data_IF_714651641132
#
_entry.id   IF_714651641132
#
_cell.length_a   1.000
_cell.length_b   1.000
_cell.length_c   1.000
_cell.angle_alpha   90.00
_cell.angle_beta   90.00
_cell.angle_gamma   90.00
#
_symmetry.space_group_name_H-M   'P 1'
#
loop_
_entity.id
_entity.type
_entity.pdbx_description
1 polymer ?
#
# COMPACT_ATOMS: atom_id res chain seq x y z
N UNK A 1 -22.57 -46.07 45.34
CA UNK A 1 -21.35 -46.60 44.93
C UNK A 1 -21.70 -45.88 42.88
N UNK A 2 -22.49 -46.44 42.10
CA UNK A 2 -22.89 -45.97 40.70
C UNK A 2 -23.10 -44.71 40.28
N UNK A 3 -23.91 -43.85 41.44
CA UNK A 3 -24.05 -42.57 41.14
C UNK A 3 -23.15 -41.40 41.21
N UNK A 4 -22.02 -41.81 42.28
CA UNK A 4 -20.81 -41.50 42.84
C UNK A 4 -19.83 -41.46 41.32
N UNK A 5 -19.70 -42.57 40.77
CA UNK A 5 -18.89 -42.79 39.38
C UNK A 5 -19.00 -42.25 37.85
N UNK A 6 -20.45 -41.81 38.00
CA UNK A 6 -21.33 -40.86 36.89
C UNK A 6 -21.15 -39.56 37.18
N UNK A 7 -20.90 -38.94 38.60
CA UNK A 7 -21.03 -37.68 38.65
C UNK A 7 -19.50 -37.53 38.42
N UNK A 8 -18.35 -38.21 38.62
CA UNK A 8 -17.11 -38.01 38.97
C UNK A 8 -16.68 -38.27 37.30
N UNK A 9 -17.27 -38.99 36.24
CA UNK A 9 -16.80 -39.04 34.75
C UNK A 9 -17.16 -37.94 34.32
N UNK A 10 -18.43 -37.39 34.25
CA UNK A 10 -19.03 -36.63 33.91
C UNK A 10 -18.41 -35.00 34.43
N UNK A 11 -17.98 -34.99 36.09
CA UNK A 11 -16.67 -33.92 35.76
C UNK A 11 -15.53 -33.90 35.60
N UNK A 12 -15.22 -35.10 34.67
CA UNK A 12 -13.59 -35.39 33.77
C UNK A 12 -14.23 -34.58 32.49
N UNK A 13 -15.38 -35.03 32.28
CA UNK A 13 -15.48 -34.66 31.18
C UNK A 13 -15.53 -33.05 30.38
N UNK A 14 -16.29 -32.49 31.65
CA UNK A 14 -16.42 -31.52 31.83
C UNK A 14 -14.70 -30.59 32.02
N UNK A 15 -14.38 -31.05 32.59
CA UNK A 15 -12.58 -30.55 33.31
C UNK A 15 -11.61 -30.53 31.70
N UNK A 16 -11.97 -31.93 31.04
CA UNK A 16 -10.98 -32.15 29.95
C UNK A 16 -11.80 -31.83 28.93
N UNK A 17 -13.24 -31.26 28.71
CA UNK A 17 -14.29 -30.10 27.70
C UNK A 17 -13.68 -28.83 27.99
N UNK A 18 -13.65 -27.88 28.84
CA UNK A 18 -13.24 -26.42 28.97
C UNK A 18 -11.49 -26.78 29.09
N UNK A 19 -10.83 -27.10 29.40
CA UNK A 19 -9.37 -27.17 29.78
C UNK A 19 -8.37 -27.98 28.70
N UNK A 20 -8.94 -28.90 28.10
CA UNK A 20 -8.08 -29.44 27.12
C UNK A 20 -8.42 -28.96 25.74
N UNK A 21 -8.91 -27.84 25.34
CA UNK A 21 -8.80 -27.26 24.39
C UNK A 21 -7.80 -25.86 24.51
N UNK A 22 -7.26 -25.70 25.55
CA UNK A 22 -6.11 -24.54 25.97
C UNK A 22 -5.21 -25.00 25.33
N UNK A 23 -4.55 -23.82 24.36
CA UNK A 23 -3.56 -23.89 23.49
C UNK A 23 -3.85 -24.39 22.26
N UNK A 24 -5.13 -24.88 21.78
CA UNK A 24 -4.73 -25.44 20.51
C UNK A 24 -5.16 -24.29 19.93
N UNK A 25 -4.53 -23.68 18.38
CA UNK A 25 -4.69 -23.06 17.22
C UNK A 25 -5.79 -23.34 16.50
N UNK A 26 -6.89 -22.16 17.29
CA UNK A 26 -8.61 -22.15 16.26
C UNK A 26 -8.53 -21.22 15.29
N UNK A 27 -9.25 -21.30 14.03
CA UNK A 27 -9.78 -20.15 13.33
C UNK A 27 -10.88 -19.84 13.94
N UNK A 28 -11.84 -20.26 14.63
CA UNK A 28 -12.83 -19.53 15.54
C UNK A 28 -12.62 -19.04 16.61
N UNK A 29 -13.45 -18.00 16.89
CA UNK A 29 -13.22 -16.96 18.56
C UNK A 29 -13.46 -17.95 19.68
N UNK A 30 -12.41 -17.74 20.35
CA UNK A 30 -12.97 -18.37 21.42
C UNK A 30 -14.27 -18.08 22.07
N UNK A 31 -14.83 -19.29 22.99
CA UNK A 31 -16.09 -19.25 23.60
C UNK A 31 -15.76 -18.54 24.46
N UNK A 32 -16.60 -17.51 24.55
CA UNK A 32 -16.73 -16.33 25.50
C UNK A 32 -18.08 -16.63 26.01
N UNK A 33 -17.99 -16.65 27.63
CA UNK A 33 -19.09 -17.04 28.36
C UNK A 33 -19.33 -15.28 29.11
N UNK A 34 -18.59 -14.72 29.61
CA UNK A 34 -18.24 -13.68 30.35
C UNK A 34 -17.63 -12.91 29.33
N UNK A 35 -18.09 -12.03 28.48
CA UNK A 35 -18.04 -10.90 27.54
C UNK A 35 -16.57 -9.80 28.44
N UNK A 36 -16.96 -9.45 29.98
CA UNK A 36 -15.79 -8.11 30.73
C UNK A 36 -15.74 -7.68 29.72
N UNK A 37 -14.76 -7.22 29.86
CA UNK A 37 -13.53 -5.80 29.49
C UNK A 37 -13.37 -6.20 27.43
N UNK A 38 -13.81 -7.77 26.98
CA UNK A 38 -13.46 -7.63 25.17
C UNK A 38 -14.83 -6.99 24.64
N UNK A 39 -15.59 -6.75 24.96
CA UNK A 39 -16.28 -6.10 24.24
C UNK A 39 -16.96 -4.82 25.17
N UNK A 40 -16.32 -3.96 24.63
CA UNK A 40 -16.77 -2.51 24.92
C UNK A 40 -17.53 -1.50 24.06
N UNK A 41 -18.27 -0.48 24.88
CA UNK A 41 -19.28 0.20 23.68
C UNK A 41 -18.23 2.01 23.18
N UNK A 42 -17.41 1.09 22.33
CA UNK A 42 -16.51 2.00 21.92
C UNK A 42 -16.24 2.12 20.52
N UNK A 43 -15.55 2.99 19.87
CA UNK A 43 -15.88 3.28 18.51
C UNK A 43 -14.00 2.37 17.89
N UNK A 44 -14.24 1.27 17.25
CA UNK A 44 -12.89 0.73 16.45
C UNK A 44 -12.76 1.11 15.10
N UNK A 45 -12.07 1.47 14.78
CA UNK A 45 -11.80 1.99 13.09
C UNK A 45 -12.01 0.20 12.09
N UNK A 46 -13.14 1.12 11.41
CA UNK A 46 -13.52 -0.11 10.24
C UNK A 46 -14.35 -0.62 10.76
N UNK A 47 -15.20 -0.12 12.01
CA UNK A 47 -16.40 -0.72 12.50
C UNK A 47 -17.96 -0.16 11.99
N UNK A 48 -18.66 -0.93 11.82
CA UNK A 48 -19.99 -0.52 11.77
C UNK A 48 -20.22 0.04 12.84
N UNK A 49 -21.15 1.47 12.11
CA UNK A 49 -21.73 2.61 13.49
C UNK A 49 -22.99 2.60 12.74
N UNK A 50 -24.33 2.51 13.64
CA UNK A 50 -25.65 2.33 13.30
C UNK A 50 -25.93 4.13 13.49
N UNK A 51 -25.16 4.79 14.79
CA UNK A 51 -25.87 6.09 14.55
C UNK A 51 -25.48 7.51 13.41
N UNK A 52 -24.50 7.20 12.29
CA UNK A 52 -24.14 7.44 10.91
C UNK A 52 -24.75 7.21 10.02
N UNK A 53 -25.59 7.71 8.95
CA UNK A 53 -26.44 7.78 7.52
C UNK A 53 -25.45 6.93 6.74
N UNK A 54 -24.21 6.95 6.62
CA UNK A 54 -23.44 6.15 6.06
C UNK A 54 -22.73 4.71 6.89
N UNK A 55 -23.12 4.53 8.08
CA UNK A 55 -22.89 3.14 8.53
C UNK A 55 -21.34 3.25 8.71
N UNK A 56 -20.97 4.18 9.49
CA UNK A 56 -19.46 3.94 9.04
C UNK A 56 -19.14 4.82 10.76
N UNK A 57 -17.86 4.01 11.60
CA UNK A 57 -17.48 4.61 12.49
C UNK A 57 -15.99 5.33 12.08
N UNK A 58 -15.45 5.22 11.33
CA UNK A 58 -14.21 6.07 11.13
C UNK A 58 -14.45 7.47 9.63
N UNK A 59 -15.19 8.43 10.78
CA UNK A 59 -15.90 9.95 9.26
C UNK A 59 -14.21 10.70 8.62
N UNK A 60 -14.67 10.92 7.98
CA UNK A 60 -14.17 11.66 6.93
C UNK A 60 -13.87 13.38 7.71
N UNK A 61 -12.27 13.85 7.83
CA UNK A 61 -12.51 14.96 8.33
C UNK A 61 -13.81 16.01 7.64
N UNK A 62 -14.00 16.93 8.67
CA UNK A 62 -14.86 18.11 8.50
C UNK A 62 -14.52 19.13 7.45
N UNK A 63 -15.28 19.09 5.77
CA UNK A 63 -14.85 19.96 4.93
C UNK A 63 -13.98 21.53 5.47
N UNK A 64 -12.99 22.00 5.06
CA UNK A 64 -12.18 23.01 5.79
C UNK A 64 -11.23 23.15 6.93
N UNK A 65 -11.26 21.88 7.84
CA UNK A 65 -10.41 21.98 8.70
C UNK A 65 -9.19 21.00 8.19
N UNK A 66 -7.89 21.85 9.08
CA UNK A 66 -6.72 21.05 8.93
C UNK A 66 -5.93 20.56 9.67
N UNK A 67 -5.50 19.47 9.90
CA UNK A 67 -5.11 18.66 11.21
C UNK A 67 -4.61 19.04 11.20
N UNK A 68 -3.67 19.08 12.87
CA UNK A 68 -2.58 19.98 13.26
C UNK A 68 -1.11 18.87 13.04
N UNK A 69 -0.49 19.97 12.13
CA UNK A 69 0.77 19.23 11.71
C UNK A 69 1.13 18.73 10.51
N UNK A 70 0.00 18.80 9.67
CA UNK A 70 -0.57 18.88 8.52
C UNK A 70 0.42 19.66 7.97
N UNK A 71 0.47 19.90 6.47
CA UNK A 71 0.75 20.82 5.81
C UNK A 71 0.32 21.78 4.93
N UNK A 72 -0.08 22.89 4.90
CA UNK A 72 -1.43 23.49 4.66
C UNK A 72 -1.11 24.38 3.62
N UNK A 73 0.47 24.95 3.33
CA UNK A 73 0.94 26.16 2.22
C UNK A 73 0.86 25.56 1.26
N UNK A 74 0.05 26.52 -0.21
CA UNK A 74 0.03 26.28 -1.15
C UNK A 74 1.44 26.39 -1.75
N UNK A 75 2.39 25.66 -1.60
CA UNK A 75 3.68 24.97 -2.16
C UNK A 75 3.89 23.91 -3.13
N UNK A 76 4.65 23.98 -4.11
CA UNK A 76 4.58 22.58 -5.19
C UNK A 76 4.98 21.62 -4.49
N UNK A 77 5.75 21.46 -3.50
CA UNK A 77 5.92 20.12 -2.31
C UNK A 77 4.82 20.06 -1.62
N UNK A 78 3.74 20.44 -1.14
CA UNK A 78 2.63 19.77 -0.52
C UNK A 78 1.63 19.77 -1.40
N UNK A 79 1.48 20.42 -2.86
CA UNK A 79 0.09 19.98 -3.16
C UNK A 79 0.27 19.25 -4.90
N UNK A 80 1.56 19.44 -5.33
CA UNK A 80 1.86 18.80 -6.49
C UNK A 80 1.81 19.66 -7.65
N UNK A 81 1.04 20.80 -7.57
CA UNK A 81 0.66 21.82 -8.25
C UNK A 81 1.82 22.68 -8.11
N UNK A 82 1.81 24.12 -9.84
CA UNK A 82 2.45 25.40 -9.56
C UNK A 82 0.98 26.25 -8.63
N UNK A 83 2.06 27.28 -7.55
CA UNK A 83 1.21 27.71 -7.38
C UNK A 83 0.10 28.59 -7.47
N UNK A 84 -1.02 28.79 -7.10
CA UNK A 84 -2.04 30.04 -7.51
C UNK A 84 -2.74 28.95 -8.91
N UNK A 85 -2.09 28.29 -9.27
CA UNK A 85 -2.75 27.18 -10.50
C UNK A 85 -3.34 25.65 -10.10
N UNK A 86 -4.08 25.58 -11.31
CA UNK A 86 -4.59 23.89 -11.68
C UNK A 86 -3.74 23.13 -12.07
N UNK A 87 -2.85 23.57 -12.73
CA UNK A 87 -1.58 23.17 -13.65
C UNK A 87 -0.44 22.08 -12.23
N UNK A 88 -0.36 20.81 -12.78
CA UNK A 88 0.83 20.24 -12.52
C UNK A 88 2.29 20.43 -12.37
N UNK A 89 3.38 20.26 -11.21
CA UNK A 89 4.62 20.73 -12.11
C UNK A 89 4.85 19.19 -12.41
N UNK A 90 5.64 19.95 -13.20
CA UNK A 90 6.24 18.82 -14.77
C UNK A 90 7.44 17.76 -13.45
N UNK A 91 8.08 18.15 -13.15
CA UNK A 91 9.42 17.95 -12.11
C UNK A 91 8.99 17.75 -10.65
N UNK A 92 9.98 16.90 -10.33
CA UNK A 92 9.72 16.66 -8.78
C UNK A 92 10.50 18.16 -8.01
N UNK A 93 9.58 18.89 -7.36
CA UNK A 93 10.08 20.18 -6.43
C UNK A 93 11.44 20.01 -5.28
N UNK A 94 11.43 18.71 -4.99
CA UNK A 94 12.38 18.56 -3.95
C UNK A 94 14.05 17.73 -4.51
N UNK A 95 15.16 17.73 -3.86
CA UNK A 95 16.66 17.55 -4.58
C UNK A 95 16.12 15.83 -4.40
N UNK A 96 16.55 15.17 -5.62
CA UNK A 96 16.38 13.83 -6.21
C UNK A 96 17.64 13.05 -5.69
N UNK A 97 18.01 12.99 -4.35
CA UNK A 97 19.31 12.47 -3.93
C UNK A 97 19.00 10.55 -3.65
N UNK A 98 19.94 10.03 -3.80
CA UNK A 98 20.85 8.41 -3.51
C UNK A 98 19.84 8.07 -1.86
N UNK A 99 19.80 8.50 -0.73
CA UNK A 99 18.99 8.41 0.50
C UNK A 99 17.43 8.22 -0.18
N UNK A 100 17.05 9.68 -0.98
CA UNK A 100 15.62 9.90 -1.15
C UNK A 100 15.27 8.69 -2.18
N UNK A 101 15.99 8.37 -3.17
CA UNK A 101 15.84 7.41 -3.66
C UNK A 101 15.63 5.71 -3.11
N UNK A 102 16.23 5.64 -2.27
CA UNK A 102 16.50 4.46 -1.57
C UNK A 102 15.40 4.42 -0.51
N UNK A 103 14.64 5.61 -0.22
CA UNK A 103 13.48 6.20 0.92
C UNK A 103 12.28 5.51 -0.18
N UNK A 104 12.41 5.78 -1.29
CA UNK A 104 11.23 6.14 -2.11
C UNK A 104 10.92 4.55 -2.50
N UNK A 105 11.89 3.80 -2.89
CA UNK A 105 11.75 1.94 -3.11
C UNK A 105 11.53 1.35 -2.13
N UNK A 106 12.14 1.76 -0.56
CA UNK A 106 11.43 0.71 0.60
C UNK A 106 9.57 1.20 0.63
N UNK A 107 9.35 2.67 0.61
CA UNK A 107 8.05 3.08 0.60
C UNK A 107 6.49 2.76 -0.61
N UNK A 108 7.57 2.66 -1.64
CA UNK A 108 7.09 1.77 -2.82
C UNK A 108 6.58 0.41 -2.57
N UNK A 109 7.60 -0.72 -2.50
CA UNK A 109 7.57 -1.67 -1.41
C UNK A 109 6.90 -2.48 -0.68
N UNK A 110 6.65 -0.68 0.16
CA UNK A 110 5.24 -1.45 1.56
C UNK A 110 4.40 -1.12 0.95
N UNK A 111 3.78 -0.04 0.24
CA UNK A 111 2.83 0.45 0.02
C UNK A 111 2.32 0.07 -1.70
N UNK A 112 2.91 0.37 -2.41
CA UNK A 112 2.64 0.41 -3.79
C UNK A 112 2.42 -1.17 -4.41
N UNK A 113 3.94 -1.54 -4.34
CA UNK A 113 4.06 -2.80 -5.17
C UNK A 113 3.04 -4.18 -4.80
N UNK A 114 2.12 -4.07 -3.49
CA UNK A 114 1.52 -5.48 -3.44
C UNK A 114 0.67 -5.27 -5.00
N UNK A 115 -0.01 -3.82 -4.78
CA UNK A 115 -0.88 -3.58 -6.25
C UNK A 115 0.22 -3.53 -7.48
N UNK A 116 0.84 -2.73 -7.22
CA UNK A 116 1.64 -2.36 -8.99
C UNK A 116 2.90 -3.41 -8.94
N UNK A 117 2.99 -4.24 -8.31
CA UNK A 117 4.37 -5.34 -8.23
C UNK A 117 5.69 -4.45 -8.18
N UNK A 118 6.75 -5.17 -8.05
CA UNK A 118 7.76 -4.52 -7.57
C UNK A 118 8.75 -3.73 -8.78
N UNK A 119 8.41 -4.45 -9.90
CA UNK A 119 8.69 -3.71 -10.97
C UNK A 119 7.76 -3.09 -11.86
N UNK A 120 6.83 -2.47 -10.97
CA UNK A 120 5.57 -1.84 -11.42
C UNK A 120 4.84 -2.07 -12.55
N UNK A 121 4.29 -3.14 -13.06
CA UNK A 121 4.35 -3.49 -14.23
C UNK A 121 2.74 -4.06 -14.30
N UNK A 122 2.41 -3.62 -12.73
CA UNK A 122 0.70 -3.67 -12.53
C UNK A 122 0.26 -5.53 -11.97
N UNK A 123 1.53 -6.45 -11.66
CA UNK A 123 1.14 -7.96 -11.36
C UNK A 123 1.46 -8.02 -10.05
N UNK A 124 1.16 -7.32 -9.10
CA UNK A 124 1.15 -7.42 -8.12
C UNK A 124 0.62 -8.79 -7.53
N UNK A 125 0.12 -8.94 -5.70
CA UNK A 125 -0.64 -10.20 -5.29
C UNK A 125 -2.11 -9.28 -5.32
N UNK A 126 -2.73 -8.67 -5.09
CA UNK A 126 -3.51 -8.42 -5.24
C UNK A 126 -4.55 -8.76 -6.87
N UNK A 127 -3.71 -8.36 -7.58
CA UNK A 127 -4.11 -9.57 -9.05
C UNK A 127 -4.74 -10.24 -9.35
N UNK A 128 -3.83 -11.13 -8.51
CA UNK A 128 -4.28 -12.86 -8.11
C UNK A 128 -5.87 -12.99 -7.24
N UNK A 129 -6.17 -12.01 -6.49
CA UNK A 129 -7.12 -11.98 -5.62
C UNK A 129 -8.72 -11.26 -6.31
N UNK A 130 -8.64 -10.93 -7.59
CA UNK A 130 -9.74 -10.27 -8.26
C UNK A 130 -9.44 -8.98 -8.48
N UNK A 131 -8.49 -7.72 -8.12
CA UNK A 131 -8.14 -6.54 -8.64
C UNK A 131 -7.35 -6.57 -9.99
N UNK A 132 -7.84 -6.69 -11.33
CA UNK A 132 -7.49 -7.12 -12.20
C UNK A 132 -7.04 -6.14 -12.96
N UNK A 133 -7.63 -4.60 -12.76
CA UNK A 133 -7.44 -3.49 -13.41
C UNK A 133 -6.47 -2.14 -12.98
N UNK A 134 -5.39 -2.88 -12.43
CA UNK A 134 -4.11 -2.12 -12.15
C UNK A 134 -3.34 -1.63 -13.52
N UNK A 135 -2.94 -0.38 -12.87
CA UNK A 135 -1.72 0.08 -14.04
C UNK A 135 -0.63 -0.14 -14.08
N UNK A 136 -0.16 -0.80 -15.38
CA UNK A 136 1.51 -0.78 -15.31
C UNK A 136 1.89 0.56 -15.31
N UNK A 137 2.77 0.80 -14.71
CA UNK A 137 3.56 2.12 -14.02
C UNK A 137 4.35 2.78 -15.75
N UNK A 138 4.66 1.43 -16.73
CA UNK A 138 5.48 1.72 -17.96
C UNK A 138 4.28 1.97 -18.62
N UNK A 139 3.19 2.00 -18.59
CA UNK A 139 2.02 2.58 -19.95
C UNK A 139 2.14 4.09 -20.50
N UNK A 140 3.13 4.09 -22.00
CA UNK A 140 3.03 5.20 -22.64
C UNK A 140 1.68 5.25 -23.83
N UNK A 141 1.01 4.78 -24.20
CA UNK A 141 0.04 4.45 -24.59
C UNK A 141 -1.72 4.54 -23.91
N UNK A 142 -2.72 5.02 -24.97
CA UNK A 142 -3.97 5.43 -24.59
C UNK A 142 -4.76 4.13 -23.85
N UNK A 143 -5.35 3.98 -23.36
CA UNK A 143 -6.01 4.90 -22.15
C UNK A 143 -5.06 5.85 -21.26
N UNK A 144 -4.19 5.12 -20.89
CA UNK A 144 -3.38 5.66 -19.22
C UNK A 144 -2.69 6.70 -19.34
N UNK A 145 -1.56 6.55 -20.13
CA UNK A 145 -0.59 7.26 -20.67
C UNK A 145 0.50 7.69 -19.15
N UNK A 146 0.96 6.84 -18.44
CA UNK A 146 1.47 6.90 -17.09
C UNK A 146 2.57 7.25 -17.42
N UNK A 147 3.80 7.11 -17.99
CA UNK A 147 5.01 7.57 -18.33
C UNK A 147 4.77 9.05 -18.52
N UNK A 148 3.81 9.71 -19.49
CA UNK A 148 3.60 11.34 -19.66
C UNK A 148 3.01 11.84 -18.41
N UNK A 149 2.53 11.74 -17.48
CA UNK A 149 1.98 12.64 -16.32
C UNK A 149 2.90 13.14 -15.77
N UNK A 150 2.92 14.12 -15.75
CA UNK A 150 3.39 15.29 -15.05
C UNK A 150 3.63 14.68 -13.28
N UNK A 151 5.05 14.92 -12.92
CA UNK A 151 4.92 14.29 -11.52
C UNK A 151 4.28 14.70 -10.56
N UNK A 152 3.83 16.02 -11.02
CA UNK A 152 2.66 16.28 -9.45
C UNK A 152 1.55 15.73 -9.95
N UNK A 153 1.41 14.92 -11.17
CA UNK A 153 -0.16 14.60 -11.47
C UNK A 153 -0.16 13.27 -10.60
N UNK A 154 1.33 12.56 -10.69
CA UNK A 154 1.37 11.05 -10.02
C UNK A 154 1.14 11.12 -8.24
N UNK A 155 1.60 12.52 -8.07
CA UNK A 155 1.58 12.76 -6.46
C UNK A 155 0.35 13.40 -6.37
N UNK A 156 -0.31 13.60 -6.85
CA UNK A 156 -2.21 13.85 -6.24
C UNK A 156 -2.45 12.71 -6.53
N UNK A 157 -2.43 11.51 -7.50
CA UNK A 157 -2.81 10.23 -7.23
C UNK A 157 -2.71 9.78 -6.54
N UNK A 158 -1.50 9.55 -5.36
CA UNK A 158 -1.18 9.09 -4.50
C UNK A 158 -1.77 9.75 -3.45
N UNK A 159 -2.25 11.03 -3.09
CA UNK A 159 -2.31 11.64 -1.83
C UNK A 159 -3.87 11.12 -2.30
N UNK A 160 -4.54 11.49 -3.54
CA UNK A 160 -5.95 11.72 -3.22
C UNK A 160 -7.39 10.52 -3.64
N UNK A 161 -6.32 9.25 -3.95
CA UNK A 161 -6.60 8.13 -5.49
C UNK A 161 -6.69 8.96 -6.67
N UNK A 162 -7.10 7.61 -7.63
CA UNK A 162 -7.40 7.59 -8.58
C UNK A 162 -8.54 6.67 -9.30
N UNK A 163 -9.74 6.66 -9.71
CA UNK A 163 -10.83 6.34 -10.02
C UNK A 163 -10.84 4.53 -8.92
N UNK A 164 -10.60 3.57 -9.48
CA UNK A 164 -10.04 2.93 -8.29
C UNK A 164 -8.69 2.73 -7.25
N UNK A 165 -7.69 3.10 -7.49
CA UNK A 165 -6.65 3.31 -6.73
C UNK A 165 -7.15 4.47 -5.49
N UNK A 166 -7.62 3.93 -4.24
CA UNK A 166 -7.64 4.46 -2.86
C UNK A 166 -6.59 5.57 -2.35
N UNK A 167 -6.94 6.83 -1.87
CA UNK A 167 -6.14 7.70 -1.46
C UNK A 167 -4.98 7.33 -0.56
N UNK A 168 -3.51 7.59 -0.26
CA UNK A 168 -2.70 7.18 0.45
C UNK A 168 -2.22 8.33 1.25
N UNK A 169 -3.02 9.75 0.84
CA UNK A 169 -2.11 10.87 1.23
C UNK A 169 -2.48 10.77 3.52
N UNK A 170 -2.91 10.08 3.80
CA UNK A 170 -2.90 9.55 5.77
C UNK A 170 -2.48 8.86 5.74
N UNK A 171 -1.60 7.90 5.18
CA UNK A 171 -0.84 6.95 5.59
C UNK A 171 0.68 7.08 4.99
N UNK A 172 1.13 8.20 4.05
CA UNK A 172 2.59 7.98 3.42
C UNK A 172 2.48 10.05 3.67
N UNK A 173 4.14 9.94 4.06
CA UNK A 173 4.37 11.30 4.68
C UNK A 173 4.28 12.09 3.19
N UNK A 174 4.41 13.74 3.10
CA UNK A 174 3.94 14.73 1.87
C UNK A 174 6.06 13.94 1.53
N UNK A 175 6.81 13.91 1.89
CA UNK A 175 8.29 13.36 1.92
C UNK A 175 8.39 11.86 0.98
N UNK A 176 8.09 11.35 1.68
CA UNK A 176 7.49 9.56 1.27
C UNK A 176 6.62 9.91 -0.19
N UNK A 177 5.91 10.40 -0.56
CA UNK A 177 5.03 10.49 -1.54
C UNK A 177 6.21 11.01 -2.94
N UNK A 178 6.95 12.14 -2.33
CA UNK A 178 7.73 12.42 -3.56
C UNK A 178 8.98 11.38 -3.83
N UNK A 179 8.96 10.72 -2.92
CA UNK A 179 10.38 9.68 -3.25
C UNK A 179 9.77 8.96 -3.84
N UNK A 180 8.58 7.92 -3.27
CA UNK A 180 7.87 7.16 -4.19
C UNK A 180 7.57 7.66 -5.66
N UNK A 181 7.68 9.13 -5.89
CA UNK A 181 7.81 9.27 -7.12
C UNK A 181 8.86 8.92 -8.13
N UNK A 182 9.78 9.86 -7.56
CA UNK A 182 11.16 9.61 -7.50
C UNK A 182 11.63 7.92 -8.33
N UNK A 183 11.07 7.27 -7.57
CA UNK A 183 11.57 6.00 -7.51
C UNK A 183 10.28 5.36 -8.64
N UNK A 184 9.47 5.62 -9.17
CA UNK A 184 8.63 5.05 -10.33
C UNK A 184 9.21 5.71 -11.42
N UNK A 185 10.27 6.92 -11.35
CA UNK A 185 10.43 7.02 -12.35
C UNK A 185 11.60 6.57 -13.19
N UNK A 186 12.17 5.92 -11.74
CA UNK A 186 13.78 5.03 -12.00
C UNK A 186 13.23 3.89 -12.81
N UNK A 187 12.11 3.49 -11.88
CA UNK A 187 10.99 2.08 -12.09
C UNK A 187 10.71 1.78 -14.45
N UNK A 188 9.86 3.46 -14.58
CA UNK A 188 10.12 3.44 -15.90
C UNK A 188 11.10 4.12 -16.74
N UNK A 189 12.39 4.44 -16.36
CA UNK A 189 13.62 4.47 -16.86
C UNK A 189 14.49 2.84 -17.33
N UNK A 190 14.17 2.33 -15.91
CA UNK A 190 14.84 0.62 -16.12
C UNK A 190 14.29 0.18 -17.16
N UNK A 191 13.05 0.64 -17.83
CA UNK A 191 12.22 -0.28 -18.44
C UNK A 191 12.11 0.23 -20.08
N UNK A 192 12.12 1.46 -20.03
CA UNK A 192 12.01 2.68 -21.27
C UNK A 192 13.46 3.31 -21.80
N UNK A 193 14.45 3.06 -20.51
CA UNK A 193 15.62 3.70 -21.27
C UNK A 193 16.13 3.35 -22.57
N UNK A 194 16.45 4.26 -23.15
CA UNK A 194 17.64 4.02 -24.48
C UNK A 194 19.09 3.73 -24.33
N UNK A 195 20.01 3.31 -25.16
CA UNK A 195 21.37 3.79 -24.72
C UNK A 195 21.73 4.84 -24.57
N UNK A 196 20.96 6.02 -24.82
CA UNK A 196 21.66 7.40 -25.01
C UNK A 196 21.79 7.53 -23.39
N UNK A 197 20.72 6.87 -22.75
CA UNK A 197 20.99 7.37 -21.33
C UNK A 197 21.63 6.66 -20.54
N UNK A 198 22.58 6.13 -20.76
CA UNK A 198 23.71 5.54 -20.22
C UNK A 198 25.06 6.35 -20.33
N UNK A 199 25.87 6.35 -19.32
CA UNK A 199 27.20 7.17 -19.70
C UNK A 199 28.12 6.86 -20.54
N UNK A 200 28.80 7.77 -21.82
CA UNK A 200 29.34 6.80 -22.64
C UNK A 200 30.08 5.77 -22.18
N UNK A 201 30.83 6.15 -20.85
CA UNK A 201 31.94 5.27 -20.96
C UNK A 201 31.23 3.18 -20.21
N UNK A 202 30.19 3.57 -20.05
CA UNK A 202 29.56 2.03 -19.56
C UNK A 202 28.80 1.46 -20.79
N UNK A 203 28.51 2.36 -21.54
CA UNK A 203 28.03 1.72 -23.08
C UNK A 203 28.39 0.80 -23.75
N UNK A 204 30.25 0.85 -23.86
CA UNK A 204 30.39 -0.72 -24.43
C UNK A 204 30.01 -2.04 -23.73
N UNK A 205 30.00 -1.65 -22.07
CA UNK A 205 29.50 -3.06 -21.43
C UNK A 205 27.82 -3.64 -21.82
N UNK A 206 27.40 -3.15 -22.34
CA UNK A 206 25.91 -3.18 -22.30
C UNK A 206 25.95 -3.67 -23.78
N UNK A 207 26.92 -3.51 -24.86
CA UNK A 207 26.62 -3.56 -26.08
C UNK A 207 27.39 -4.93 -26.48
N UNK A 208 27.67 -6.02 -25.08
CA UNK A 208 28.84 -7.44 -25.48
C UNK A 208 27.35 -7.84 -25.39
N UNK A 209 27.18 -9.16 -26.10
CA UNK A 209 26.36 -10.18 -26.10
C UNK A 209 26.33 -10.87 -25.18
N UNK A 210 25.52 -10.92 -24.37
CA UNK A 210 25.49 -11.92 -22.70
C UNK A 210 26.08 -13.39 -22.59
N UNK A 211 26.58 -13.82 -22.13
CA UNK A 211 27.22 -15.25 -22.13
C UNK A 211 26.09 -16.10 -22.23
N UNK A 212 25.70 -17.12 -22.90
CA UNK A 212 24.40 -18.06 -23.34
C UNK A 212 24.05 -18.22 -21.32
N UNK A 213 23.16 -18.23 -21.12
CA UNK A 213 22.46 -18.40 -19.80
C UNK A 213 22.00 -19.95 -19.87
N UNK A 214 22.30 -20.31 -18.66
CA UNK A 214 22.47 -21.79 -18.15
C UNK A 214 21.03 -22.72 -19.25
N UNK A 215 21.77 -23.59 -19.53
CA UNK A 215 20.75 -24.88 -20.21
C UNK A 215 19.28 -25.02 -19.31
N UNK A 216 18.18 -24.88 -20.06
CA UNK A 216 17.36 -25.18 -18.97
C UNK A 216 17.16 -26.81 -18.64
N UNK A 217 17.42 -27.55 -17.24
CA UNK A 217 17.26 -28.01 -16.70
C UNK A 217 15.96 -29.19 -16.91
N UNK A 218 16.48 -30.40 -17.62
CA UNK A 218 15.19 -30.78 -17.99
C UNK A 218 14.69 -32.05 -16.58
#
# INVERSE_FOLDING_TARGET
MRYFLLIYLLLIVVVVGVAGRRGSMSRQPPIEIFPDMDRQPKLRPQTANRFFSDGLSSRLPVPGTVARGSPFEDSPVNTGKVPGTTNWVETIPVPVTATLMARGQERFNINCSPCHGAAGDGKGITSKYGMAIIADLHDSKPPRKVVQQPDGEIFNTITYGKTLMGAYGANVTVEDRWAIVAYVRALQRSRLASLEDVPAEQRPALTKPLPPGPAPKK
#
